data_IF_396298328379
#
_entry.id   IF_396298328379
#
_cell.length_a   1.000
_cell.length_b   1.000
_cell.length_c   1.000
_cell.angle_alpha   90.00
_cell.angle_beta   90.00
_cell.angle_gamma   90.00
#
_symmetry.space_group_name_H-M   'P 1'
#
loop_
_entity.id
_entity.type
_entity.pdbx_description
1 polymer ?
#
# COMPACT_ATOMS: atom_id res chain seq x y z
N UNK A 1 -5.95 19.08 -3.83
CA UNK A 1 -6.38 17.81 -4.04
C UNK A 1 -6.50 17.37 -2.79
N UNK A 2 -7.11 16.85 -2.15
CA UNK A 2 -7.10 16.22 -0.52
C UNK A 2 -7.60 14.61 -1.02
N UNK A 3 -6.79 13.95 -0.77
CA UNK A 3 -6.93 12.75 -0.17
C UNK A 3 -6.02 12.26 1.30
N UNK A 4 -6.12 11.77 2.27
CA UNK A 4 -5.75 11.37 3.18
C UNK A 4 -5.58 10.02 3.17
N UNK A 5 -4.20 9.59 3.73
CA UNK A 5 -4.07 8.02 3.86
C UNK A 5 -4.57 7.26 5.04
N UNK A 6 -5.86 6.38 4.81
CA UNK A 6 -6.30 5.99 6.37
C UNK A 6 -5.02 4.03 6.14
N UNK A 7 -4.87 4.88 7.52
CA UNK A 7 -3.35 3.88 8.06
C UNK A 7 -2.11 3.87 7.17
N UNK A 8 -1.08 4.56 7.25
CA UNK A 8 0.39 4.66 7.14
C UNK A 8 0.97 3.51 7.89
N UNK A 9 1.21 2.44 7.10
CA UNK A 9 2.18 1.66 7.98
C UNK A 9 3.75 2.05 7.77
N UNK A 10 3.62 2.83 7.23
CA UNK A 10 4.94 3.81 6.81
C UNK A 10 4.39 5.07 6.63
N UNK A 11 5.08 6.09 7.01
CA UNK A 11 4.71 7.81 6.89
C UNK A 11 5.41 7.73 5.24
N UNK A 12 6.26 7.28 4.79
CA UNK A 12 6.89 7.24 3.61
C UNK A 12 6.78 7.14 2.09
N UNK A 13 5.65 6.18 2.07
CA UNK A 13 5.37 5.32 0.85
C UNK A 13 4.24 5.41 0.25
N UNK A 14 3.39 6.06 1.07
CA UNK A 14 1.88 6.03 1.23
C UNK A 14 1.37 7.33 0.57
N UNK A 15 1.02 7.50 -0.69
CA UNK A 15 0.66 8.87 -1.11
C UNK A 15 -0.82 8.13 -1.71
N UNK A 16 -1.89 9.13 -1.26
CA UNK A 16 -3.49 8.53 -2.08
C UNK A 16 -3.48 9.23 -3.07
N UNK A 17 -3.55 9.17 -4.20
CA UNK A 17 -3.39 9.51 -5.58
C UNK A 17 -5.10 9.67 -5.70
N UNK A 18 -5.24 11.12 -5.70
CA UNK A 18 -6.23 12.17 -6.23
C UNK A 18 -6.47 11.97 -7.87
N UNK A 19 -7.82 10.94 -8.26
CA UNK A 19 -8.34 11.50 -9.74
C UNK A 19 -8.75 12.32 -9.76
N UNK A 20 -8.41 13.44 -9.96
CA UNK A 20 -9.15 14.96 -10.56
C UNK A 20 -9.55 14.69 -12.13
N UNK A 21 -10.72 14.03 -12.42
CA UNK A 21 -11.57 13.77 -13.69
C UNK A 21 -12.36 14.09 -13.27
N UNK A 22 -12.31 15.92 -13.12
CA UNK A 22 -13.46 17.14 -13.20
C UNK A 22 -13.87 17.77 -11.90
N UNK A 23 -13.22 16.68 -11.10
CA UNK A 23 -13.37 16.95 -9.44
C UNK A 23 -13.34 18.97 -8.97
N UNK A 24 -13.77 19.77 -8.22
CA UNK A 24 -14.15 20.96 -7.80
C UNK A 24 -14.02 21.06 -6.66
N UNK A 25 -13.02 21.62 -6.27
CA UNK A 25 -13.12 21.67 -4.50
C UNK A 25 -14.42 23.10 -4.50
N UNK A 26 -15.39 22.33 -3.49
CA UNK A 26 -16.76 23.36 -3.50
C UNK A 26 -16.61 23.39 -2.15
N UNK A 27 -17.53 25.00 -1.70
CA UNK A 27 -17.50 25.06 -0.40
C UNK A 27 -18.76 23.85 0.17
N UNK A 28 -18.76 23.68 1.41
CA UNK A 28 -19.40 22.79 2.07
C UNK A 28 -18.98 20.97 2.62
N UNK A 29 -19.85 20.45 2.24
CA UNK A 29 -19.50 19.00 3.00
C UNK A 29 -20.14 17.98 2.06
N UNK A 30 -19.99 17.24 2.00
CA UNK A 30 -20.01 15.79 1.16
C UNK A 30 -21.20 15.43 2.37
N UNK A 31 -22.58 15.07 2.53
CA UNK A 31 -23.52 14.18 3.12
C UNK A 31 -24.12 13.26 2.61
N UNK A 32 -23.91 12.02 3.56
CA UNK A 32 -24.32 10.57 3.05
C UNK A 32 -25.40 10.70 4.44
N UNK A 33 -27.36 10.08 3.76
CA UNK A 33 -27.59 9.88 4.58
C UNK A 33 -28.44 8.20 4.41
N UNK A 34 -28.22 7.66 5.66
CA UNK A 34 -29.04 6.12 5.90
C UNK A 34 -30.03 6.18 6.32
N UNK A 35 -31.42 5.78 5.95
CA UNK A 35 -32.53 5.15 6.47
C UNK A 35 -32.58 4.04 7.06
N UNK A 36 -33.56 3.98 8.12
CA UNK A 36 -33.64 1.95 8.91
C UNK A 36 -32.32 1.79 9.56
N UNK A 37 -31.19 2.12 8.83
CA UNK A 37 -29.41 1.30 9.26
C UNK A 37 -29.00 2.22 10.85
N UNK A 38 -28.46 1.34 11.54
CA UNK A 38 -27.72 1.81 12.48
C UNK A 38 -26.39 2.11 11.86
N UNK A 39 -25.83 2.02 10.27
CA UNK A 39 -24.44 1.34 9.98
C UNK A 39 -23.69 2.62 10.72
N UNK A 40 -23.49 3.93 10.00
CA UNK A 40 -22.68 4.61 10.44
C UNK A 40 -21.89 4.25 11.73
N UNK A 41 -23.15 4.18 12.40
CA UNK A 41 -22.02 4.33 13.93
C UNK A 41 -21.82 3.04 14.55
N UNK A 42 -22.15 2.19 14.04
CA UNK A 42 -21.21 0.97 13.67
C UNK A 42 -20.23 0.61 13.46
N UNK A 43 -19.48 1.47 12.34
CA UNK A 43 -18.46 1.25 11.33
C UNK A 43 -18.78 0.25 10.32
N UNK A 44 -20.11 0.23 9.92
CA UNK A 44 -20.25 -0.64 8.54
C UNK A 44 -20.99 0.21 7.85
N UNK A 45 -19.61 0.83 7.03
CA UNK A 45 -20.75 1.50 5.83
C UNK A 45 -20.80 0.20 4.85
N UNK A 46 -21.22 -0.92 4.72
CA UNK A 46 -21.52 -1.77 4.27
C UNK A 46 -22.70 -1.86 3.10
N UNK A 47 -23.31 -0.68 2.97
CA UNK A 47 -24.37 -0.37 2.11
C UNK A 47 -24.30 0.79 1.34
N UNK A 48 -24.27 1.47 0.71
CA UNK A 48 -24.51 2.39 -0.23
C UNK A 48 -25.67 3.57 0.47
N UNK A 49 -25.23 5.04 0.76
CA UNK A 49 -26.84 5.75 1.17
C UNK A 49 -27.60 5.97 -0.15
N UNK A 50 -28.68 5.69 0.97
CA UNK A 50 -29.92 6.05 0.17
C UNK A 50 -30.18 7.45 -0.31
N UNK A 51 -29.22 8.61 0.15
CA UNK A 51 -29.20 9.96 -0.10
C UNK A 51 -27.68 10.76 -0.33
N UNK A 52 -27.13 11.01 -1.09
CA UNK A 52 -25.43 12.08 -0.92
C UNK A 52 -26.35 13.61 -1.38
N UNK A 53 -25.72 14.33 -0.97
CA UNK A 53 -25.83 15.68 -1.66
C UNK A 53 -24.58 16.88 -0.87
N UNK A 54 -24.34 17.80 -1.54
CA UNK A 54 -22.81 18.37 -1.05
C UNK A 54 -24.59 19.73 -0.21
N UNK A 55 -23.93 19.49 0.75
CA UNK A 55 -24.24 20.63 1.77
C UNK A 55 -23.83 21.78 2.42
N UNK A 56 -23.91 23.23 2.50
CA UNK A 56 -23.46 23.99 3.58
C UNK A 56 -23.34 24.53 5.02
N UNK A 57 -23.80 23.04 5.58
CA UNK A 57 -23.97 22.97 6.92
C UNK A 57 -24.23 21.75 6.97
N UNK A 58 -23.73 21.50 8.52
CA UNK A 58 -24.57 20.11 9.08
C UNK A 58 -25.68 20.45 9.77
N UNK A 59 -26.78 19.41 9.44
CA UNK A 59 -28.19 19.33 10.09
C UNK A 59 -28.47 18.45 9.69
N UNK A 60 -29.85 18.18 10.76
CA UNK A 60 -30.76 16.96 10.72
C UNK A 60 -31.99 17.13 9.20
N UNK A 61 -31.94 16.25 8.86
CA UNK A 61 -33.34 16.21 7.40
C UNK A 61 -34.65 16.33 8.18
N UNK A 62 -35.55 16.83 7.82
CA UNK A 62 -37.18 17.70 8.54
C UNK A 62 -37.97 16.31 8.14
N UNK A 63 -37.46 15.38 7.29
CA UNK A 63 -38.66 14.47 7.00
C UNK A 63 -38.08 12.79 7.68
N UNK A 64 -36.89 12.89 8.43
CA UNK A 64 -36.67 11.70 8.97
C UNK A 64 -36.97 12.11 10.56
N UNK A 65 -37.35 11.27 11.55
CA UNK A 65 -37.85 11.69 12.52
C UNK A 65 -37.28 10.30 13.46
N UNK A 66 -37.30 9.03 13.05
CA UNK A 66 -36.78 7.87 13.80
C UNK A 66 -35.56 6.86 12.93
N UNK A 67 -34.92 6.31 13.27
CA UNK A 67 -33.73 5.48 13.35
C UNK A 67 -33.14 6.07 11.40
N UNK A 68 -32.09 6.86 11.70
CA UNK A 68 -31.42 7.07 10.45
C UNK A 68 -29.77 7.24 10.75
N UNK A 69 -29.09 7.20 10.42
CA UNK A 69 -27.52 8.03 10.42
C UNK A 69 -27.40 8.88 9.24
N UNK A 70 -26.32 9.84 9.73
CA UNK A 70 -26.18 10.56 8.83
C UNK A 70 -24.16 10.68 9.42
N UNK A 71 -23.61 10.92 7.76
CA UNK A 71 -22.04 10.98 7.86
C UNK A 71 -21.65 12.63 6.75
N UNK A 72 -20.90 13.55 7.29
CA UNK A 72 -20.53 14.82 6.36
C UNK A 72 -19.17 14.29 6.63
N UNK A 73 -18.37 14.49 5.16
CA UNK A 73 -17.32 14.39 4.68
C UNK A 73 -16.91 15.49 4.47
N UNK A 74 -15.77 16.38 5.20
CA UNK A 74 -14.98 17.63 4.49
C UNK A 74 -13.74 17.96 5.09
N UNK A 75 -13.19 19.33 4.62
CA UNK A 75 -11.63 19.44 4.65
C UNK A 75 -11.54 20.56 5.02
N UNK A 76 -10.96 20.90 6.49
CA UNK A 76 -10.50 22.21 7.18
C UNK A 76 -9.34 22.63 6.77
N UNK A 77 -8.74 23.77 6.44
CA UNK A 77 -7.59 24.14 6.17
C UNK A 77 -7.12 24.93 7.17
N UNK A 78 -5.88 24.49 8.01
CA UNK A 78 -5.05 24.69 8.76
C UNK A 78 -3.99 25.81 8.73
N UNK A 79 -3.89 27.21 9.00
CA UNK A 79 -3.26 28.09 8.12
C UNK A 79 -1.71 28.16 9.36
N UNK A 80 -2.64 27.98 10.77
CA UNK A 80 -1.35 28.22 11.81
C UNK A 80 -1.45 26.96 12.69
N UNK A 81 0.03 26.35 12.58
CA UNK A 81 0.21 25.00 13.20
C UNK A 81 -0.01 25.55 14.98
N UNK A 82 -0.66 24.28 15.67
CA UNK A 82 -1.22 24.44 17.01
C UNK A 82 -2.24 23.45 17.29
N UNK A 83 -2.85 23.48 18.56
CA UNK A 83 -3.42 23.29 19.25
C UNK A 83 -4.95 23.04 18.57
N UNK A 84 -5.81 22.44 18.27
CA UNK A 84 -7.52 23.04 17.71
C UNK A 84 -8.15 21.91 18.93
N UNK A 85 -9.12 23.03 19.31
CA UNK A 85 -10.27 21.69 19.96
C UNK A 85 -11.96 21.82 18.68
N UNK A 86 -12.36 20.63 18.78
CA UNK A 86 -13.45 20.28 17.98
C UNK A 86 -14.75 19.92 19.20
N UNK A 87 -15.88 20.31 18.61
CA UNK A 87 -16.76 19.96 19.37
C UNK A 87 -18.26 19.92 18.28
N UNK A 88 -18.83 18.71 19.02
CA UNK A 88 -20.17 18.28 19.15
C UNK A 88 -21.10 18.73 19.45
N UNK A 89 -22.49 18.93 19.44
CA UNK A 89 -23.78 19.14 20.27
C UNK A 89 -24.87 18.28 19.29
N UNK A 90 -25.33 16.93 19.89
CA UNK A 90 -25.65 16.05 19.24
C UNK A 90 -27.38 15.78 20.40
N UNK A 91 -27.92 14.83 19.37
CA UNK A 91 -29.32 13.96 19.97
C UNK A 91 -29.57 13.33 18.63
N UNK A 92 -29.64 11.83 18.95
CA UNK A 92 -28.90 11.65 19.63
C UNK A 92 -27.45 11.37 19.36
N UNK A 93 -26.74 10.50 18.93
CA UNK A 93 -25.13 10.24 19.46
C UNK A 93 -24.39 10.83 17.92
N UNK A 94 -23.40 11.42 18.38
CA UNK A 94 -22.06 11.09 17.13
C UNK A 94 -20.66 11.09 17.36
N UNK A 95 -20.40 11.37 16.59
CA UNK A 95 -18.74 11.59 16.68
C UNK A 95 -18.01 12.20 15.60
N UNK A 96 -16.57 12.97 15.72
CA UNK A 96 -15.99 13.81 14.86
C UNK A 96 -14.89 13.15 15.35
N UNK A 97 -14.47 13.01 13.81
CA UNK A 97 -12.83 12.25 13.54
C UNK A 97 -12.12 13.25 12.93
N UNK A 98 -11.17 13.56 13.02
CA UNK A 98 -9.67 14.69 12.67
C UNK A 98 -8.73 13.52 12.29
N UNK A 99 -8.04 13.78 10.51
CA UNK A 99 -7.38 12.94 9.56
C UNK A 99 -7.30 11.48 10.54
N UNK A 100 -8.98 10.61 10.37
CA UNK A 100 -8.95 9.32 10.57
C UNK A 100 -9.00 8.67 12.26
N UNK A 101 -8.43 9.91 12.84
CA UNK A 101 -8.65 9.83 14.39
C UNK A 101 -9.99 10.50 15.21
N UNK A 102 -10.69 9.12 15.55
CA UNK A 102 -11.74 9.19 16.80
C UNK A 102 -11.52 10.63 17.78
N UNK A 103 -11.83 11.88 17.48
CA UNK A 103 -11.15 12.65 18.47
C UNK A 103 -12.96 12.86 19.43
N UNK A 104 -13.50 13.59 18.82
CA UNK A 104 -14.75 13.69 20.00
C UNK A 104 -16.03 12.50 19.85
N UNK A 105 -15.97 11.75 20.93
CA UNK A 105 -16.92 10.89 21.36
C UNK A 105 -18.22 10.91 22.06
N UNK A 106 -19.22 11.29 21.66
CA UNK A 106 -20.64 11.72 21.54
C UNK A 106 -21.64 10.60 21.55
N UNK A 107 -21.70 9.32 22.03
CA UNK A 107 -22.09 7.98 21.42
C UNK A 107 -23.10 7.97 22.58
N UNK A 108 -24.44 6.92 21.93
CA UNK A 108 -25.53 6.34 22.46
C UNK A 108 -26.53 7.19 22.84
N UNK A 109 -27.78 6.65 23.38
CA UNK A 109 -29.04 7.26 23.04
C UNK A 109 -29.41 9.04 24.12
N UNK A 110 -29.28 9.80 23.45
CA UNK A 110 -29.11 10.97 24.77
C UNK A 110 -30.24 11.97 23.87
N UNK A 111 -30.86 12.97 25.21
CA UNK A 111 -31.13 14.46 24.37
C UNK A 111 -29.74 15.24 24.33
N UNK A 112 -30.29 16.38 23.86
CA UNK A 112 -29.41 17.18 23.02
C UNK A 112 -27.75 17.60 24.10
N UNK A 113 -26.50 16.85 23.53
CA UNK A 113 -25.78 16.87 24.75
C UNK A 113 -23.97 17.09 23.87
N UNK A 114 -23.35 18.03 24.46
CA UNK A 114 -22.17 18.79 24.22
C UNK A 114 -20.85 17.74 24.66
N UNK A 115 -19.89 17.17 23.46
CA UNK A 115 -18.77 16.85 23.65
C UNK A 115 -17.89 18.07 23.08
N UNK A 116 -16.44 17.75 23.76
CA UNK A 116 -15.56 18.31 22.83
C UNK A 116 -13.72 17.45 23.18
N UNK A 117 -13.22 17.66 22.27
CA UNK A 117 -11.36 16.99 22.62
C UNK A 117 -11.02 17.90 21.49
N UNK A 118 -9.19 18.26 22.00
CA UNK A 118 -8.56 18.72 21.32
C UNK A 118 -7.41 17.91 20.26
N UNK A 119 -6.66 18.11 19.42
CA UNK A 119 -5.57 17.90 18.59
C UNK A 119 -5.08 18.99 18.03
N UNK A 120 -3.13 18.28 18.57
CA UNK A 120 -2.27 19.19 17.72
C UNK A 120 -2.62 19.18 16.15
N UNK A 121 -2.63 20.38 15.13
CA UNK A 121 -2.60 19.93 14.04
C UNK A 121 -1.46 21.17 13.09
N UNK A 122 -0.90 20.56 12.43
CA UNK A 122 0.21 20.86 11.62
C UNK A 122 -0.16 22.07 10.91
N UNK A 123 0.11 23.05 9.86
CA UNK A 123 -0.48 23.63 8.50
C UNK A 123 -0.44 23.02 7.42
N UNK A 124 -1.98 23.04 6.79
CA UNK A 124 -2.39 22.16 5.82
C UNK A 124 -3.61 22.27 5.86
N UNK A 125 -3.65 20.86 5.52
CA UNK A 125 -5.51 20.78 5.25
C UNK A 125 -5.63 19.37 5.82
N UNK A 126 -6.76 19.29 6.93
CA UNK A 126 -7.28 18.34 7.81
C UNK A 126 -8.30 17.61 7.32
N UNK A 127 -8.63 16.24 6.95
CA UNK A 127 -9.91 15.72 6.79
C UNK A 127 -10.51 16.01 8.10
N UNK A 128 -12.04 15.88 8.06
CA UNK A 128 -13.08 15.88 9.20
C UNK A 128 -14.38 15.31 8.64
N UNK A 129 -14.69 14.31 9.70
CA UNK A 129 -15.80 13.58 9.37
C UNK A 129 -16.63 13.57 10.30
N UNK A 130 -18.09 14.18 10.55
CA UNK A 130 -18.68 13.94 11.61
C UNK A 130 -20.05 12.70 11.63
N UNK A 131 -20.17 12.05 12.18
CA UNK A 131 -21.36 11.07 11.90
C UNK A 131 -21.96 11.26 13.54
N UNK A 132 -23.17 10.92 12.95
CA UNK A 132 -24.31 11.11 13.57
C UNK A 132 -25.56 9.94 13.50
N UNK A 133 -26.05 9.56 14.79
CA UNK A 133 -27.16 8.73 14.32
C UNK A 133 -28.65 9.45 14.99
N UNK A 134 -29.97 8.71 14.56
CA UNK A 134 -31.09 9.25 15.40
C UNK A 134 -31.82 7.99 15.68
N UNK A 135 -31.90 8.11 17.13
CA UNK A 135 -32.54 6.64 17.69
C UNK A 135 -34.17 6.84 17.89
N UNK A 136 -34.23 7.87 17.92
CA UNK A 136 -35.98 8.74 18.12
C UNK A 136 -35.76 10.13 19.18
N UNK A 137 -37.04 10.76 19.03
CA UNK A 137 -37.41 11.64 19.65
C UNK A 137 -36.39 12.66 18.94
N UNK A 138 -36.45 13.60 19.61
CA UNK A 138 -35.42 15.20 18.90
C UNK A 138 -34.47 14.88 18.41
N UNK A 139 -34.50 15.33 17.13
CA UNK A 139 -33.19 15.52 16.03
C UNK A 139 -32.05 16.84 16.14
N UNK A 140 -30.97 16.86 16.47
CA UNK A 140 -30.45 18.10 16.39
C UNK A 140 -28.98 17.82 16.53
N UNK A 141 -27.99 18.09 15.47
CA UNK A 141 -26.80 18.02 14.72
C UNK A 141 -25.96 19.23 15.02
N UNK A 142 -24.86 19.75 15.10
CA UNK A 142 -24.01 20.40 15.18
C UNK A 142 -22.54 20.31 15.35
N UNK A 143 -21.71 20.88 14.89
CA UNK A 143 -20.20 20.91 14.75
C UNK A 143 -19.42 22.33 14.99
N UNK A 144 -18.36 22.24 15.64
CA UNK A 144 -17.78 23.59 16.26
C UNK A 144 -16.16 23.04 16.23
N UNK A 145 -15.14 24.59 15.62
CA UNK A 145 -13.76 23.75 15.33
C UNK A 145 -13.42 25.15 16.70
N UNK A 146 -11.94 25.24 17.48
CA UNK A 146 -11.44 26.70 17.49
C UNK A 146 -10.12 26.41 18.14
N UNK A 147 -9.44 27.58 17.57
CA UNK A 147 -7.97 27.60 17.35
C UNK A 147 -7.36 28.93 17.04
N UNK A 148 -5.83 28.86 16.75
CA UNK A 148 -5.18 30.00 16.50
C UNK A 148 -6.30 30.75 15.29
N UNK A 149 -6.25 30.29 14.14
CA UNK A 149 -7.12 30.80 12.81
C UNK A 149 -8.72 31.04 13.29
N UNK A 150 -9.09 30.63 14.22
CA UNK A 150 -10.53 31.20 14.72
C UNK A 150 -10.30 32.67 15.77
N UNK A 151 -9.05 33.39 16.12
CA UNK A 151 -8.92 33.91 17.37
C UNK A 151 -9.35 33.05 18.75
N UNK A 152 -9.04 31.87 18.90
CA UNK A 152 -9.69 30.79 19.81
C UNK A 152 -11.40 31.26 20.32
N UNK A 153 -12.22 31.73 19.05
CA UNK A 153 -13.66 31.35 19.53
C UNK A 153 -13.95 30.01 18.60
N UNK A 154 -15.05 29.56 18.90
CA UNK A 154 -15.95 28.74 18.89
C UNK A 154 -16.65 29.17 17.55
N UNK A 155 -16.01 28.77 16.19
CA UNK A 155 -16.87 28.64 14.80
C UNK A 155 -17.33 27.52 14.47
N UNK A 156 -18.69 27.69 13.87
CA UNK A 156 -19.16 26.48 13.27
C UNK A 156 -18.38 25.81 11.99
N UNK A 157 -18.49 24.80 11.84
CA UNK A 157 -17.86 23.74 10.92
C UNK A 157 -19.06 24.26 9.75
N UNK A 158 -19.62 24.91 8.92
CA UNK A 158 -20.13 25.40 7.61
C UNK A 158 -18.89 25.43 6.79
N UNK A 159 -20.33 25.77 5.64
CA UNK A 159 -18.85 25.94 4.54
C UNK A 159 -18.03 27.48 3.88
N UNK A 160 -18.23 28.40 5.10
CA UNK A 160 -17.30 29.15 4.95
C UNK A 160 -15.64 28.47 5.44
N UNK A 161 -15.84 27.70 6.03
CA UNK A 161 -14.19 27.26 6.62
C UNK A 161 -14.41 25.49 6.19
N UNK A 162 -15.38 24.58 5.64
CA UNK A 162 -15.06 23.38 5.21
C UNK A 162 -15.21 23.61 4.02
N UNK A 163 -14.41 23.06 3.13
CA UNK A 163 -14.60 22.39 1.67
C UNK A 163 -14.83 20.75 1.30
N UNK A 164 -15.48 20.90 0.65
CA UNK A 164 -15.55 19.38 -0.01
C UNK A 164 -15.27 19.33 -1.53
N UNK A 165 -15.35 18.20 -1.85
CA UNK A 165 -15.70 17.72 -3.81
C UNK A 165 -16.95 17.34 -4.01
N UNK A 166 -17.34 18.06 -5.41
CA UNK A 166 -18.72 18.17 -6.08
C UNK A 166 -18.89 16.79 -6.51
N UNK A 167 -20.08 16.73 -6.16
CA UNK A 167 -20.66 15.04 -6.17
C UNK A 167 -21.00 14.13 -7.35
N UNK A 168 -20.09 14.63 -8.53
CA UNK A 168 -19.44 13.60 -9.77
C UNK A 168 -18.13 12.94 -9.58
N UNK A 169 -17.20 13.75 -8.35
CA UNK A 169 -16.50 12.73 -8.44
C UNK A 169 -16.83 11.57 -7.70
N UNK A 170 -16.59 10.27 -8.47
CA UNK A 170 -15.97 8.69 -7.87
C UNK A 170 -14.74 8.95 -7.05
N UNK A 171 -14.38 9.72 -6.46
CA UNK A 171 -13.55 9.57 -5.13
C UNK A 171 -13.28 8.21 -5.04
N UNK A 172 -13.03 7.38 -5.69
CA UNK A 172 -12.13 6.02 -5.23
C UNK A 172 -11.64 6.83 -4.79
N UNK A 173 -10.99 6.81 -3.31
CA UNK A 173 -9.28 6.98 -2.62
C UNK A 173 -8.60 5.71 -3.16
N UNK A 174 -8.03 5.32 -4.43
CA UNK A 174 -7.68 4.31 -4.05
C UNK A 174 -5.97 5.40 -3.29
N UNK A 175 -5.87 4.13 -1.99
CA UNK A 175 -4.65 3.95 -1.31
C UNK A 175 -3.84 3.04 -1.87
N UNK A 176 -3.02 2.61 -2.83
CA UNK A 176 -2.07 1.86 -2.63
C UNK A 176 -0.82 2.25 -2.08
N UNK A 177 -0.33 1.18 -1.39
CA UNK A 177 -0.01 0.98 0.00
C UNK A 177 1.63 0.64 -1.19
N UNK A 178 2.71 1.08 -1.51
CA UNK A 178 3.94 0.60 -2.26
C UNK A 178 4.15 -0.25 -1.80
N UNK A 179 4.53 -1.27 -2.26
CA UNK A 179 5.10 -2.89 -1.65
C UNK A 179 6.75 -1.98 -0.79
N UNK A 180 6.85 -3.19 -0.01
CA UNK A 180 7.89 -2.86 1.05
C UNK A 180 9.70 -2.59 0.15
N UNK A 181 10.22 -1.65 0.16
CA UNK A 181 11.19 -0.35 -0.20
C UNK A 181 10.63 0.06 -1.05
N UNK A 182 9.73 0.03 -1.77
CA UNK A 182 9.49 1.13 -2.91
C UNK A 182 9.45 2.35 -2.78
N UNK A 183 10.30 3.15 -3.91
CA UNK A 183 10.02 4.49 -3.76
C UNK A 183 9.17 5.44 -3.55
N UNK A 184 8.87 6.48 -3.00
CA UNK A 184 7.46 7.28 -3.03
C UNK A 184 7.19 7.55 -4.23
N UNK A 185 5.65 6.85 -4.51
CA UNK A 185 4.59 7.22 -5.86
C UNK A 185 4.25 9.05 -5.10
N UNK A 186 4.84 9.55 -6.43
CA UNK A 186 4.63 11.06 -6.30
C UNK A 186 3.29 11.44 -7.32
N UNK A 187 2.71 11.99 -7.06
CA UNK A 187 1.47 12.47 -7.61
C UNK A 187 1.89 13.45 -9.09
N UNK A 188 3.67 13.01 -9.59
CA UNK A 188 3.92 13.67 -11.04
C UNK A 188 3.88 12.42 -11.71
N UNK A 189 4.10 11.21 -10.78
CA UNK A 189 4.40 10.23 -11.70
C UNK A 189 3.08 8.66 -11.34
N UNK A 190 2.73 8.32 -12.73
CA UNK A 190 1.75 8.13 -12.99
C UNK A 190 1.66 6.43 -13.02
N UNK A 191 0.46 5.50 -11.95
CA UNK A 191 0.49 4.43 -11.72
C UNK A 191 -0.67 3.91 -11.75
N UNK A 192 -0.77 2.86 -13.26
CA UNK A 192 -1.78 2.00 -13.22
C UNK A 192 -2.71 1.27 -12.08
N UNK A 193 -3.32 1.64 -11.87
CA UNK A 193 -4.27 0.73 -10.17
C UNK A 193 -5.21 0.07 -11.26
N UNK A 194 -5.19 -1.27 -11.13
CA UNK A 194 -6.16 -2.33 -11.94
C UNK A 194 -7.41 -2.98 -10.78
N UNK A 195 -7.99 -2.12 -10.64
CA UNK A 195 -9.29 -3.00 -9.47
C UNK A 195 -9.74 -4.09 -10.68
N UNK A 196 -10.02 -5.26 -9.91
CA UNK A 196 -10.59 -5.99 -10.46
C UNK A 196 -11.82 -6.34 -9.98
N UNK A 197 -13.07 -6.43 -10.37
CA UNK A 197 -14.40 -6.11 -10.80
C UNK A 197 -15.18 -6.55 -11.86
N UNK A 198 -15.91 -7.84 -11.35
CA UNK A 198 -16.96 -8.76 -12.57
C UNK A 198 -18.18 -7.62 -13.04
N UNK A 199 -18.15 -6.49 -11.96
CA UNK A 199 -19.12 -5.75 -11.56
C UNK A 199 -18.63 -4.12 -13.20
N UNK A 200 -18.68 -4.82 -13.81
CA UNK A 200 -18.85 -3.62 -15.44
C UNK A 200 -18.11 -2.14 -15.09
N UNK A 201 -17.26 -1.71 -14.44
CA UNK A 201 -17.13 -0.18 -13.97
C UNK A 201 -15.77 -0.31 -13.38
N UNK A 202 -14.59 -0.95 -13.95
CA UNK A 202 -13.35 -0.88 -13.55
C UNK A 202 -12.89 -0.01 -15.00
N UNK A 203 -12.98 1.65 -15.13
CA UNK A 203 -12.09 2.50 -15.85
C UNK A 203 -10.74 1.93 -16.30
N UNK A 204 -10.09 1.04 -16.91
CA UNK A 204 -8.66 1.10 -17.13
C UNK A 204 -7.78 1.99 -17.68
N UNK A 205 -8.77 3.44 -17.35
CA UNK A 205 -7.77 4.82 -17.68
C UNK A 205 -7.38 5.76 -16.26
N UNK A 206 -7.42 4.86 -15.32
CA UNK A 206 -7.15 5.68 -13.81
C UNK A 206 -5.01 6.15 -14.33
N UNK A 207 -5.30 7.37 -14.98
CA UNK A 207 -4.20 7.66 -15.10
C UNK A 207 -2.79 7.20 -15.97
N UNK A 208 -3.28 7.43 -17.28
CA UNK A 208 -2.38 6.91 -18.36
C UNK A 208 -2.80 8.07 -19.52
N UNK A 209 -2.17 9.28 -18.85
CA UNK A 209 -1.77 10.82 -19.46
C UNK A 209 -1.31 10.31 -20.95
N UNK A 210 -0.21 9.38 -20.93
CA UNK A 210 0.37 8.85 -22.18
C UNK A 210 -0.24 7.43 -22.52
N UNK A 211 -0.52 7.65 -23.60
CA UNK A 211 -1.71 6.39 -24.60
C UNK A 211 -0.90 5.26 -23.77
N UNK A 212 -1.41 4.15 -23.62
CA UNK A 212 -1.16 2.35 -23.55
C UNK A 212 -0.15 2.24 -24.36
N UNK A 213 1.22 2.43 -23.17
CA UNK A 213 2.52 1.83 -24.36
C UNK A 213 2.12 0.43 -24.62
N UNK A 214 2.72 0.36 -26.10
CA UNK A 214 2.89 -1.29 -26.21
C UNK A 214 3.49 -2.02 -25.36
N UNK A 215 2.83 -3.15 -24.99
CA UNK A 215 3.50 -4.17 -23.93
C UNK A 215 5.01 -4.21 -24.07
N UNK A 216 5.55 -4.77 -24.79
CA UNK A 216 7.00 -4.52 -25.78
C UNK A 216 8.08 -3.93 -25.24
N UNK A 217 7.32 -2.47 -24.76
CA UNK A 217 8.16 -1.13 -24.73
C UNK A 217 7.99 -1.38 -22.99
N UNK A 218 7.37 -1.45 -22.10
CA UNK A 218 7.10 -1.51 -20.43
C UNK A 218 8.41 -1.89 -19.82
N UNK A 219 9.25 -2.59 -20.54
CA UNK A 219 10.59 -2.73 -19.32
C UNK A 219 11.23 -1.50 -20.06
N UNK A 220 11.11 -1.10 -21.07
CA UNK A 220 12.19 -0.16 -21.43
C UNK A 220 11.44 1.31 -21.15
N UNK A 221 10.13 1.75 -20.82
CA UNK A 221 10.26 2.93 -20.85
C UNK A 221 10.28 3.19 -19.08
N UNK A 222 10.04 1.90 -18.11
CA UNK A 222 10.40 2.52 -16.70
C UNK A 222 11.81 3.52 -16.53
N UNK A 223 13.12 2.92 -17.50
CA UNK A 223 14.25 3.64 -17.05
C UNK A 223 14.34 4.72 -18.03
N UNK A 224 13.69 4.81 -19.16
CA UNK A 224 13.74 5.99 -20.30
C UNK A 224 12.89 7.22 -19.87
N UNK A 225 12.09 6.78 -18.87
CA UNK A 225 10.96 8.04 -18.40
C UNK A 225 11.46 8.70 -17.05
N UNK A 226 12.07 7.79 -16.62
CA UNK A 226 12.96 8.11 -14.83
C UNK A 226 14.39 8.86 -15.21
N UNK A 227 15.28 7.87 -15.93
CA UNK A 227 16.34 8.06 -15.93
C UNK A 227 17.10 9.61 -16.97
N UNK A 228 16.10 10.07 -17.58
CA UNK A 228 15.80 11.42 -18.72
C UNK A 228 15.97 12.53 -17.75
N UNK A 229 14.64 12.30 -16.81
CA UNK A 229 14.08 13.77 -16.26
C UNK A 229 14.41 13.55 -14.62
N UNK A 230 14.79 12.07 -13.83
CA UNK A 230 15.00 12.66 -12.57
C UNK A 230 16.41 13.54 -12.13
N UNK A 231 15.95 14.17 -10.70
CA UNK A 231 17.19 14.71 -10.59
C UNK A 231 18.69 14.51 -10.01
N UNK A 232 18.66 12.79 -9.73
CA UNK A 232 19.47 12.23 -9.32
C UNK A 232 20.33 11.07 -10.15
N UNK A 233 21.12 12.00 -11.00
CA UNK A 233 21.67 11.34 -12.80
C UNK A 233 22.38 10.62 -12.24
N UNK A 234 23.42 10.18 -11.18
CA UNK A 234 24.45 9.55 -11.22
C UNK A 234 23.75 8.41 -10.48
N UNK A 235 22.78 7.88 -9.20
CA UNK A 235 22.34 7.04 -9.14
C UNK A 235 21.54 6.00 -10.03
N UNK A 236 20.68 7.16 -11.34
CA UNK A 236 20.01 6.37 -12.07
C UNK A 236 21.24 5.36 -12.73
N UNK A 237 22.39 6.16 -13.64
CA UNK A 237 23.29 5.92 -14.37
C UNK A 237 23.70 4.64 -13.60
N UNK A 238 24.46 4.49 -12.65
CA UNK A 238 24.43 3.30 -11.78
C UNK A 238 23.51 2.41 -11.32
N UNK A 239 22.24 2.92 -11.73
CA UNK A 239 21.20 1.42 -11.30
C UNK A 239 21.41 0.69 -12.19
N UNK A 240 21.15 1.75 -13.53
CA UNK A 240 21.26 1.01 -14.96
C UNK A 240 21.98 -0.01 -15.23
N UNK A 241 23.49 0.61 -15.04
CA UNK A 241 24.57 -0.62 -15.27
C UNK A 241 24.23 -2.07 -14.62
N UNK A 242 23.95 -1.63 -13.28
CA UNK A 242 23.50 -3.26 -12.50
C UNK A 242 22.68 -3.95 -13.03
N UNK A 243 20.90 -3.28 -13.32
CA UNK A 243 20.26 -3.52 -14.12
C UNK A 243 20.64 -4.53 -15.48
N UNK A 244 21.48 -3.98 -16.38
CA UNK A 244 22.08 -5.05 -17.45
C UNK A 244 22.83 -6.36 -17.34
N UNK A 245 23.31 -5.95 -15.36
CA UNK A 245 24.21 -7.39 -15.54
C UNK A 245 22.98 -8.23 -15.08
N UNK A 246 21.64 -8.13 -14.62
CA UNK A 246 20.91 -8.81 -13.83
C UNK A 246 19.58 -8.89 -14.91
N UNK A 247 19.95 -8.55 -16.17
CA UNK A 247 19.27 -8.29 -17.37
C UNK A 247 17.68 -9.74 -17.46
N UNK A 248 16.70 -9.56 -17.27
CA UNK A 248 15.94 -10.62 -17.99
C UNK A 248 15.31 -10.25 -19.41
N UNK A 249 14.72 -10.90 -20.08
CA UNK A 249 14.38 -11.24 -21.85
C UNK A 249 13.02 -10.78 -21.38
N UNK A 250 12.88 -9.71 -22.78
CA UNK A 250 11.36 -9.13 -22.49
C UNK A 250 10.31 -9.98 -23.42
N UNK A 251 10.62 -11.30 -23.54
CA UNK A 251 9.42 -12.39 -23.88
C UNK A 251 8.51 -13.01 -22.78
N UNK A 252 8.17 -12.18 -22.66
CA UNK A 252 6.56 -12.18 -21.76
C UNK A 252 5.79 -13.31 -20.34
N UNK A 253 5.32 -13.00 -19.47
CA UNK A 253 3.78 -13.17 -19.38
C UNK A 253 3.27 -11.84 -18.86
N UNK A 254 4.54 -10.76 -18.51
CA UNK A 254 4.08 -9.84 -17.66
C UNK A 254 3.54 -7.94 -18.78
N UNK A 255 3.93 -8.74 -20.22
CA UNK A 255 3.44 -7.25 -21.16
C UNK A 255 2.11 -6.63 -20.70
N UNK A 256 2.70 -5.28 -20.28
CA UNK A 256 1.64 -4.53 -19.93
C UNK A 256 1.59 -3.97 -18.16
N UNK A 257 2.87 -4.68 -17.74
CA UNK A 257 2.65 -4.39 -16.10
C UNK A 257 3.53 -3.57 -15.83
N UNK A 258 4.11 -1.96 -16.01
CA UNK A 258 4.87 -1.45 -15.54
C UNK A 258 5.32 -1.05 -14.34
N UNK A 259 4.80 -1.27 -13.61
CA UNK A 259 4.97 -1.55 -11.82
C UNK A 259 5.91 -2.42 -11.52
N UNK A 260 5.56 -3.83 -11.80
CA UNK A 260 6.71 -4.88 -11.66
C UNK A 260 8.02 -4.30 -12.63
N UNK A 261 7.71 -4.10 -13.22
CA UNK A 261 9.36 -3.58 -13.97
C UNK A 261 10.04 -2.28 -13.06
N UNK A 262 9.69 -1.34 -12.75
CA UNK A 262 9.47 -0.14 -12.05
C UNK A 262 10.18 -1.00 -10.27
N UNK A 263 9.72 -1.57 -9.59
CA UNK A 263 9.92 -2.38 -7.99
C UNK A 263 11.15 -3.00 -8.43
N UNK A 264 11.70 -3.87 -9.64
CA UNK A 264 12.18 -4.32 -9.95
C UNK A 264 13.96 -3.26 -10.23
N UNK A 265 13.08 -2.05 -10.82
CA UNK A 265 14.20 -1.69 -11.26
C UNK A 265 14.69 -0.54 -9.93
N UNK A 266 13.66 -0.23 -8.89
CA UNK A 266 14.24 0.41 -7.95
C UNK A 266 15.28 -0.54 -6.76
N UNK A 267 15.55 -1.64 -7.14
CA UNK A 267 16.35 -2.45 -5.87
C UNK A 267 17.68 -2.44 -6.89
N UNK A 268 17.92 -1.99 -7.92
CA UNK A 268 18.82 -1.24 -8.31
C UNK A 268 19.36 0.22 -7.80
N UNK A 269 18.36 1.31 -7.59
CA UNK A 269 18.54 2.24 -7.40
C UNK A 269 18.80 2.49 -6.02
N UNK A 270 18.31 1.70 -4.79
CA UNK A 270 18.45 1.34 -3.65
C UNK A 270 20.03 0.71 -3.55
N UNK A 271 19.94 -0.04 -4.26
CA UNK A 271 21.62 -0.47 -4.40
C UNK A 271 22.76 -0.05 -4.98
N UNK A 272 22.39 0.98 -5.59
CA UNK A 272 23.49 1.79 -6.73
C UNK A 272 24.89 2.44 -6.32
N UNK A 273 24.72 2.25 -4.76
CA UNK A 273 26.10 2.67 -3.94
C UNK A 273 26.08 1.73 -2.84
N UNK A 274 25.68 0.26 -3.04
CA UNK A 274 25.18 -0.44 -1.67
C UNK A 274 26.58 -1.14 -1.93
N UNK A 275 26.01 -2.75 -1.09
CA UNK A 275 27.05 -3.79 -1.49
C UNK A 275 26.17 -4.92 -2.44
N UNK A 276 27.33 -5.72 -3.29
CA UNK A 276 27.14 -6.61 -4.06
C UNK A 276 25.88 -7.54 -3.06
N UNK A 277 25.83 -7.70 -1.85
CA UNK A 277 25.62 -8.63 -0.90
C UNK A 277 23.94 -8.59 -1.18
N UNK A 278 23.62 -6.67 -0.24
CA UNK A 278 22.24 -6.70 -0.21
C UNK A 278 21.59 -6.49 -1.84
N UNK A 279 22.38 -5.95 -2.55
CA UNK A 279 21.33 -6.32 -3.65
C UNK A 279 21.27 -7.66 -3.97
N UNK A 280 21.97 -8.27 -4.28
CA UNK A 280 22.11 -10.14 -4.72
C UNK A 280 20.48 -10.35 -3.85
N UNK A 281 20.59 -10.15 -2.82
CA UNK A 281 19.48 -10.29 -1.96
C UNK A 281 18.30 -10.19 -2.23
N UNK A 282 18.17 -8.80 -2.70
CA UNK A 282 17.03 -8.54 -3.15
C UNK A 282 16.11 -8.87 -4.14
N UNK A 283 17.87 -8.72 -5.07
CA UNK A 283 17.48 -9.53 -6.51
C UNK A 283 16.91 -11.02 -6.59
N UNK A 284 17.63 -12.05 -5.99
CA UNK A 284 16.74 -13.42 -5.57
C UNK A 284 15.64 -13.27 -4.87
N UNK A 285 15.18 -12.41 -4.09
CA UNK A 285 13.50 -12.29 -3.51
C UNK A 285 12.71 -11.53 -4.35
N UNK A 286 12.98 -11.36 -5.59
CA UNK A 286 12.30 -10.51 -6.46
C UNK A 286 11.24 -11.36 -7.28
N UNK A 287 10.64 -11.68 -7.16
CA UNK A 287 9.35 -11.83 -7.81
C UNK A 287 9.45 -13.04 -9.75
N UNK A 288 9.59 -11.47 -9.97
CA UNK A 288 10.31 -11.53 -11.77
C UNK A 288 11.16 -12.08 -12.11
N UNK A 289 12.58 -12.43 -10.71
CA UNK A 289 13.26 -13.22 -11.32
C UNK A 289 13.33 -14.25 -11.03
N UNK A 290 12.31 -14.65 -9.45
CA UNK A 290 11.97 -16.19 -9.32
C UNK A 290 11.06 -16.89 -10.88
N UNK A 291 10.11 -16.49 -11.40
CA UNK A 291 9.75 -15.78 -12.16
C UNK A 291 10.36 -16.84 -13.65
N UNK A 292 11.46 -15.47 -14.35
CA UNK A 292 11.91 -15.71 -15.16
C UNK A 292 13.56 -16.54 -15.55
N UNK A 293 14.14 -16.68 -14.48
CA UNK A 293 14.96 -17.21 -14.16
C UNK A 293 14.33 -18.86 -13.30
N UNK A 294 13.10 -19.23 -13.01
CA UNK A 294 12.15 -20.38 -12.95
C UNK A 294 12.81 -20.79 -11.21
N UNK A 295 13.29 -19.94 -10.28
CA UNK A 295 13.46 -20.67 -8.87
C UNK A 295 12.49 -20.69 -8.02
N UNK A 296 11.39 -19.30 -8.51
CA UNK A 296 10.02 -19.55 -7.80
C UNK A 296 9.20 -21.15 -7.70
N UNK A 297 8.86 -21.50 -6.98
CA UNK A 297 8.38 -23.00 -6.83
C UNK A 297 9.56 -24.19 -6.92
N UNK A 298 10.64 -23.87 -7.16
CA UNK A 298 11.70 -25.14 -6.72
C UNK A 298 11.76 -25.38 -5.56
N UNK A 299 11.82 -26.57 -5.56
CA UNK A 299 11.91 -27.60 -4.24
C UNK A 299 12.85 -28.41 -4.03
N UNK A 300 13.35 -28.87 -2.73
CA UNK A 300 14.36 -29.30 -1.90
C UNK A 300 13.73 -31.02 -2.84
N UNK A 301 15.13 -31.40 -3.22
CA UNK A 301 15.03 -33.16 -4.15
C UNK A 301 13.99 -34.10 -3.21
N UNK A 302 14.24 -34.37 -1.41
CA UNK A 302 13.27 -34.61 -0.46
C UNK A 302 12.29 -34.70 -0.75
N UNK A 303 11.59 -33.56 -1.08
CA UNK A 303 10.37 -32.90 -1.08
C UNK A 303 9.11 -33.55 -2.39
N UNK A 304 10.02 -33.80 -3.36
CA UNK A 304 9.06 -33.73 -4.36
C UNK A 304 9.73 -34.96 -5.19
N UNK A 305 11.22 -35.21 -5.02
CA UNK A 305 12.48 -35.89 -5.97
C UNK A 305 12.27 -35.44 -7.32
N UNK A 306 12.40 -34.52 -7.47
CA UNK A 306 12.32 -33.21 -8.50
C UNK A 306 14.22 -33.03 -8.13
N UNK A 307 15.07 -32.61 -8.96
CA UNK A 307 16.18 -31.92 -8.96
C UNK A 307 16.10 -30.01 -9.06
N UNK A 308 16.70 -29.34 -7.98
CA UNK A 308 16.11 -28.02 -7.89
C UNK A 308 16.71 -27.05 -9.75
N UNK A 309 15.95 -26.04 -9.71
CA UNK A 309 16.44 -25.17 -10.93
C UNK A 309 17.75 -24.48 -10.81
N UNK A 310 17.91 -25.16 -12.04
CA UNK A 310 19.72 -24.21 -12.00
C UNK A 310 19.92 -22.75 -12.46
N UNK A 311 19.19 -22.21 -13.63
CA UNK A 311 18.87 -21.31 -14.14
C UNK A 311 19.80 -20.33 -13.37
N UNK A 312 19.18 -20.01 -12.34
CA UNK A 312 19.67 -18.60 -11.42
C UNK A 312 21.03 -18.82 -10.93
N UNK A 313 21.09 -20.42 -10.64
CA UNK A 313 22.54 -20.59 -9.88
C UNK A 313 23.77 -20.62 -10.72
N UNK A 314 23.36 -20.90 -12.39
CA UNK A 314 24.13 -21.00 -13.10
C UNK A 314 24.86 -19.27 -13.48
N UNK A 315 23.83 -18.65 -13.58
CA UNK A 315 24.09 -16.98 -13.65
C UNK A 315 24.40 -16.41 -12.08
N UNK A 316 24.42 -16.64 -10.99
CA UNK A 316 24.93 -16.42 -10.18
C UNK A 316 26.50 -16.86 -10.19
N UNK A 317 26.63 -17.87 -10.87
CA UNK A 317 28.20 -18.44 -10.70
C UNK A 317 29.22 -17.72 -11.87
N UNK A 318 28.37 -17.66 -13.00
CA UNK A 318 29.24 -16.68 -14.13
C UNK A 318 29.64 -15.32 -13.51
N UNK A 319 28.36 -14.81 -13.08
CA UNK A 319 28.56 -13.48 -12.37
C UNK A 319 30.07 -13.02 -11.22
N UNK A 320 30.32 -14.15 -9.97
CA UNK A 320 31.23 -14.25 -9.44
C UNK A 320 32.38 -14.32 -9.33
N UNK A 321 32.44 -14.54 -10.80
CA UNK A 321 34.31 -14.67 -11.84
C UNK A 321 35.05 -15.86 -11.37
N UNK A 322 34.21 -17.24 -11.51
CA UNK A 322 34.65 -18.16 -11.91
C UNK A 322 34.33 -18.75 -13.36
N UNK A 323 36.06 -19.12 -13.96
CA UNK A 323 35.85 -19.47 -15.58
C UNK A 323 35.29 -20.93 -15.26
N UNK A 324 35.48 -21.79 -14.33
CA UNK A 324 35.39 -23.03 -14.60
C UNK A 324 34.74 -23.67 -13.23
N UNK A 325 32.88 -24.09 -13.56
CA UNK A 325 32.49 -24.45 -12.27
C UNK A 325 31.76 -26.12 -13.20
N UNK A 326 31.84 -27.04 -12.02
CA UNK A 326 31.08 -28.18 -12.53
C UNK A 326 29.92 -28.27 -12.04
N UNK A 327 28.98 -29.23 -12.67
CA UNK A 327 27.46 -29.21 -12.99
C UNK A 327 27.07 -29.90 -11.30
N UNK A 328 28.00 -29.95 -10.67
CA UNK A 328 27.58 -30.46 -8.98
C UNK A 328 27.76 -29.39 -8.45
N UNK A 329 28.63 -27.98 -8.96
CA UNK A 329 29.09 -27.04 -7.98
C UNK A 329 27.10 -25.86 -8.47
N UNK A 330 26.82 -26.12 -9.59
CA UNK A 330 25.73 -25.63 -9.86
C UNK A 330 24.47 -26.33 -9.45
N UNK A 331 24.48 -27.58 -9.12
CA UNK A 331 23.45 -28.27 -8.40
C UNK A 331 23.43 -27.65 -7.08
N UNK A 332 24.64 -27.47 -6.47
CA UNK A 332 24.91 -26.87 -4.89
C UNK A 332 24.43 -25.61 -4.37
N UNK A 333 24.98 -24.82 -5.72
CA UNK A 333 23.97 -23.19 -5.66
C UNK A 333 22.70 -23.40 -5.89
N UNK A 334 22.28 -24.28 -6.46
CA UNK A 334 20.65 -24.39 -6.86
C UNK A 334 19.99 -25.00 -5.52
N UNK A 335 20.36 -25.70 -4.86
CA UNK A 335 19.95 -26.17 -3.50
C UNK A 335 19.55 -24.75 -2.66
N UNK A 336 20.55 -23.68 -2.97
CA UNK A 336 20.49 -22.46 -1.73
C UNK A 336 18.87 -21.91 -2.49
N UNK A 337 18.48 -22.21 -3.60
CA UNK A 337 17.54 -21.54 -4.44
C UNK A 337 16.20 -21.99 -4.53
N UNK A 338 16.00 -23.22 -3.13
CA UNK A 338 14.94 -23.88 -2.77
C UNK A 338 13.79 -22.84 -2.34
N UNK A 339 12.78 -23.46 -2.32
CA UNK A 339 11.73 -22.83 -1.31
C UNK A 339 11.14 -21.35 -1.99
N UNK A 340 11.77 -20.81 -2.49
CA UNK A 340 10.77 -19.83 -3.06
C UNK A 340 9.42 -19.74 -3.46
N UNK A 341 8.85 -19.05 -2.55
CA UNK A 341 6.89 -18.87 -3.01
C UNK A 341 6.30 -17.68 -3.31
N UNK A 342 5.74 -17.14 -4.11
CA UNK A 342 4.87 -15.53 -4.50
C UNK A 342 4.28 -15.50 -2.60
N UNK A 343 4.33 -14.01 -2.69
CA UNK A 343 3.84 -13.70 -1.04
C UNK A 343 1.95 -14.11 -1.42
N UNK A 344 1.39 -13.97 -0.39
CA UNK A 344 0.00 -13.77 -0.45
C UNK A 344 0.05 -12.14 -0.96
N UNK A 345 -1.30 -12.20 -1.79
CA UNK A 345 -1.70 -10.91 -2.36
C UNK A 345 -2.03 -10.49 -0.94
N UNK A 346 -1.45 -8.58 -0.58
CA UNK A 346 -2.21 -8.05 0.50
C UNK A 346 -3.02 -7.30 0.18
N UNK A 347 -4.01 -6.36 0.71
CA UNK A 347 -5.53 -6.11 0.72
C UNK A 347 -5.37 -4.66 -0.40
N UNK A 348 -4.85 -4.79 -1.17
CA UNK A 348 -4.59 -4.21 -2.45
C UNK A 348 -4.39 -4.06 -3.63
N UNK A 349 -5.54 -5.06 -4.64
CA UNK A 349 -5.28 -5.29 -5.72
C UNK A 349 -4.87 -4.65 -6.88
N UNK A 350 -3.69 -4.37 -7.38
CA UNK A 350 -2.73 -3.52 -8.05
C UNK A 350 -2.47 -4.21 -9.32
N UNK A 351 -2.37 -5.69 -9.04
CA UNK A 351 -2.40 -6.81 -10.20
C UNK A 351 -3.30 -7.47 -10.53
N UNK A 352 -3.03 -7.76 -12.00
CA UNK A 352 -4.16 -8.44 -12.80
C UNK A 352 -3.93 -10.06 -12.61
N UNK A 353 -2.84 -10.29 -11.68
CA UNK A 353 -2.56 -12.06 -11.60
C UNK A 353 -3.28 -12.28 -10.29
N UNK A 354 -3.95 -13.38 -10.31
CA UNK A 354 -3.70 -14.34 -8.92
C UNK A 354 -2.72 -14.48 -7.54
N UNK A 355 -1.20 -13.78 -8.26
CA UNK A 355 -0.25 -13.91 -7.72
C UNK A 355 0.47 -12.69 -7.33
N UNK A 356 0.82 -12.69 -6.36
CA UNK A 356 1.54 -10.97 -6.18
C UNK A 356 3.51 -11.17 -6.59
N UNK A 357 3.53 -10.33 -7.23
CA UNK A 357 4.52 -9.76 -8.60
C UNK A 357 5.11 -8.61 -8.24
N UNK A 358 4.76 -7.33 -7.04
CA UNK A 358 5.83 -7.04 -6.64
C UNK A 358 6.34 -6.91 -5.14
N UNK A 359 5.71 -7.55 -3.97
CA UNK A 359 6.20 -8.30 -2.79
C UNK A 359 7.22 -8.82 -2.88
N UNK A 360 8.41 -9.38 -2.05
CA UNK A 360 9.23 -9.83 -2.18
C UNK A 360 8.94 -11.44 -1.67
N UNK A 361 9.68 -12.50 -2.54
CA UNK A 361 8.80 -13.48 -2.49
C UNK A 361 9.64 -14.27 -1.45
N UNK A 362 9.03 -15.35 -0.35
CA UNK A 362 9.41 -15.94 0.97
C UNK A 362 9.80 -17.14 1.18
N UNK A 363 10.95 -17.83 1.27
CA UNK A 363 11.03 -19.41 1.76
C UNK A 363 10.47 -20.11 2.56
N UNK A 364 9.56 -20.94 1.88
CA UNK A 364 8.79 -21.64 2.32
C UNK A 364 9.66 -23.20 2.75
N UNK A 365 10.04 -23.37 4.48
CA UNK A 365 10.70 -24.65 5.18
C UNK A 365 10.15 -25.85 4.54
N UNK A 366 9.22 -26.00 3.95
CA UNK A 366 8.85 -27.34 3.79
C UNK A 366 9.12 -28.13 2.50
N UNK A 367 9.52 -26.73 1.68
CA UNK A 367 9.99 -27.08 -0.16
C UNK A 367 11.83 -26.97 0.26
N UNK A 368 12.29 -26.09 1.21
CA UNK A 368 13.20 -25.71 1.10
C UNK A 368 14.75 -26.78 1.55
N UNK A 369 15.99 -26.59 0.43
CA UNK A 369 16.74 -27.72 0.77
C UNK A 369 17.12 -27.46 2.66
N UNK A 370 16.94 -28.02 3.30
CA UNK A 370 17.61 -27.65 4.78
C UNK A 370 19.15 -28.53 4.81
N UNK A 371 19.50 -29.40 3.94
CA UNK A 371 21.04 -30.14 4.13
C UNK A 371 21.93 -28.79 4.17
N UNK A 372 23.12 -29.64 4.56
CA UNK A 372 24.22 -28.79 4.30
C UNK A 372 24.59 -28.61 2.77
N UNK A 373 25.05 -27.40 2.36
CA UNK A 373 25.22 -27.33 0.76
C UNK A 373 27.12 -27.04 1.13
N UNK A 374 27.31 -27.45 -0.17
CA UNK A 374 29.31 -27.34 0.00
C UNK A 374 29.54 -25.78 -0.54
N UNK A 375 30.53 -25.17 -0.32
CA UNK A 375 31.07 -23.87 -0.98
C UNK A 375 31.87 -24.71 -2.05
N UNK A 376 32.43 -23.34 -3.32
CA UNK A 376 33.50 -23.95 -4.30
C UNK A 376 34.72 -24.40 -4.19
N UNK A 377 34.86 -24.30 -3.12
CA UNK A 377 36.34 -24.96 -2.26
C UNK A 377 36.24 -25.88 -1.59
N UNK A 378 34.85 -26.68 -1.17
CA UNK A 378 34.97 -28.30 -0.58
C UNK A 378 34.59 -28.08 0.64
N UNK A 379 34.43 -26.47 1.29
CA UNK A 379 33.73 -26.39 3.17
C UNK A 379 32.14 -26.05 2.88
N UNK A 380 31.67 -25.77 3.74
CA UNK A 380 30.04 -25.60 3.77
C UNK A 380 29.85 -24.44 3.49
N UNK A 381 28.58 -23.89 2.81
CA UNK A 381 27.96 -22.68 2.98
C UNK A 381 27.15 -22.84 4.43
N UNK A 382 27.50 -21.91 5.10
CA UNK A 382 26.48 -21.34 6.63
C UNK A 382 28.21 -21.96 7.78
N UNK A 383 27.33 -21.40 9.12
CA UNK A 383 28.50 -21.73 10.36
C UNK A 383 28.55 -23.22 10.87
N UNK A 384 29.08 -24.02 9.57
CA UNK A 384 29.43 -25.41 9.70
C UNK A 384 29.42 -26.50 10.45
N UNK A 385 27.66 -26.27 11.21
CA UNK A 385 26.72 -26.77 12.18
C UNK A 385 25.61 -26.09 12.31
N UNK A 386 24.50 -26.53 12.80
CA UNK A 386 23.06 -25.85 12.71
C UNK A 386 23.36 -25.25 14.31
N UNK A 387 22.97 -24.28 14.53
CA UNK A 387 22.66 -23.45 16.31
C UNK A 387 22.19 -24.81 17.06
N UNK A 388 22.27 -25.03 18.02
CA UNK A 388 21.70 -25.77 19.20
C UNK A 388 20.21 -25.69 19.27
N UNK A 389 20.08 -24.30 19.27
CA UNK A 389 18.59 -23.41 19.59
C UNK A 389 17.51 -23.54 18.38
N UNK A 390 18.12 -23.88 17.06
CA UNK A 390 17.28 -24.21 16.02
C UNK A 390 16.93 -25.53 15.42
N UNK A 391 17.63 -26.65 16.23
CA UNK A 391 17.56 -27.74 16.13
C UNK A 391 16.20 -28.43 17.12
N UNK A 392 15.31 -29.16 16.63
CA UNK A 392 14.20 -29.77 17.77
C UNK A 392 14.76 -30.69 18.48
N UNK A 393 14.06 -31.00 19.74
CA UNK A 393 14.52 -31.65 20.78
C UNK A 393 14.84 -33.21 20.69
N UNK A 394 14.54 -33.64 19.76
CA UNK A 394 15.11 -34.38 18.83
C UNK A 394 16.15 -35.19 17.65
N UNK A 395 16.79 -34.39 17.58
CA UNK A 395 17.69 -33.88 15.86
C UNK A 395 18.66 -35.18 16.90
N UNK A 396 19.01 -35.58 15.95
CA UNK A 396 20.37 -36.68 15.75
C UNK A 396 21.77 -36.11 16.26
N UNK A 397 21.91 -34.82 15.74
CA UNK A 397 22.70 -34.07 15.49
C UNK A 397 23.34 -33.26 16.70
N UNK A 398 22.40 -33.28 18.03
CA UNK A 398 22.83 -33.02 19.14
C UNK A 398 23.12 -33.32 19.76
N UNK A 399 24.38 -32.71 20.90
CA UNK A 399 25.06 -33.64 21.43
C UNK A 399 25.01 -33.92 22.84
N UNK A 400 24.85 -35.26 23.16
CA UNK A 400 24.71 -36.18 24.11
C UNK A 400 23.06 -37.03 23.17
N UNK A 401 23.24 -37.23 22.13
CA UNK A 401 21.44 -38.14 21.61
C UNK A 401 22.23 -39.11 21.18
N UNK A 402 22.19 -40.42 21.83
CA UNK A 402 22.37 -41.64 21.86
C UNK A 402 21.28 -42.31 20.44
#
# INVERSE_FOLDING_TARGET
>A
AFCVSRNAVNSNSCQATVNSGGSTIVAGWTEYVYIGGWGVYKGELGSDPDRTSVVNSISTPSDLTLYYSQRWNGFITVINAGEYWFRTESDDGSQLLVDGVRLVKNGGFHAKRKKEASITLEAGSHEVIVDYFQGGGGAYMAAWYKGSDTGDSYTKLDSTVVSTLSEDADLSCAVGCGSPGEVESSGEHLFTILGDTWDGWSNQQVDTKYEKMPPALSKSSVWTMLSLTASDQLRQRAAWALWQIFDLSSSDPSDGQTEMWLNYYDIFLRNAFGSLKDLLREVIYSPIVGVYRQHQGSSSFDYDSIFPKENLAQHLLELCCEEHFSLTDVVNVARVLTGFTLSATQNTRMEYHSSNMIDPMYISSDAHDTYPKPDLHGNFLGDGRPLCQDLSSDAFLKAGAQ
#
